data_IF_962135945084
#
_entry.id   IF_962135945084
#
_cell.length_a   1.000
_cell.length_b   1.000
_cell.length_c   1.000
_cell.angle_alpha   90.00
_cell.angle_beta   90.00
_cell.angle_gamma   90.00
#
_symmetry.space_group_name_H-M   'P 1'
#
loop_
_entity.id
_entity.type
_entity.pdbx_description
1 polymer ?
#
# COMPACT_ATOMS: atom_id res chain seq x y z
N UNK A 1 12.45 -11.24 12.10
CA UNK A 1 12.28 -9.50 12.35
C UNK A 1 10.90 -9.52 11.02
N UNK A 2 10.30 -9.10 10.68
CA UNK A 2 9.66 -8.78 9.49
C UNK A 2 9.77 -7.46 9.42
N UNK A 3 10.82 -6.82 8.92
CA UNK A 3 11.62 -5.43 8.01
C UNK A 3 10.24 -4.32 7.80
N UNK A 4 9.35 -4.87 7.41
CA UNK A 4 7.92 -4.18 6.49
C UNK A 4 6.79 -3.74 7.24
N UNK A 5 7.32 -4.42 8.78
CA UNK A 5 5.72 -4.19 9.84
C UNK A 5 5.90 -2.67 9.97
N UNK A 6 7.09 -1.81 10.02
CA UNK A 6 7.00 -0.28 10.68
C UNK A 6 6.78 0.65 9.55
N UNK A 7 7.03 -0.16 8.59
CA UNK A 7 6.37 1.05 7.38
C UNK A 7 4.97 0.73 7.55
N UNK A 8 4.67 -0.31 7.13
CA UNK A 8 3.11 -0.29 7.33
C UNK A 8 2.13 0.77 8.19
N UNK A 9 3.29 0.39 9.70
CA UNK A 9 2.53 1.15 10.84
C UNK A 9 2.33 2.40 10.53
N UNK A 10 3.52 3.44 9.74
CA UNK A 10 3.74 4.41 9.11
C UNK A 10 2.12 4.84 8.54
N UNK A 11 1.99 4.13 7.43
CA UNK A 11 1.21 4.14 6.32
C UNK A 11 -0.06 3.94 6.63
N UNK A 12 -0.34 2.92 8.00
CA UNK A 12 -1.67 3.42 8.49
C UNK A 12 -2.38 4.56 9.30
N UNK A 13 -0.65 4.67 10.39
CA UNK A 13 -0.83 6.27 10.86
C UNK A 13 -1.46 7.65 10.36
N UNK A 14 -0.81 7.77 8.61
CA UNK A 14 -0.98 8.56 7.91
C UNK A 14 -1.91 8.37 6.74
N UNK A 15 -3.09 7.63 7.44
CA UNK A 15 -3.95 7.35 6.00
C UNK A 15 -3.18 7.33 4.58
N UNK A 16 -2.06 6.85 4.23
CA UNK A 16 -0.86 7.02 3.17
C UNK A 16 -1.27 5.68 2.31
N UNK A 17 -2.01 5.74 1.15
CA UNK A 17 -1.81 4.11 -0.07
C UNK A 17 -0.39 4.00 -0.19
N UNK A 18 -0.28 2.86 -0.56
CA UNK A 18 0.95 2.16 -0.88
C UNK A 18 0.99 1.27 -1.97
N UNK A 19 2.13 1.34 -2.84
CA UNK A 19 2.38 0.21 -4.11
C UNK A 19 3.44 -0.68 -3.21
N UNK A 20 2.56 -1.76 -3.39
CA UNK A 20 3.69 -3.17 -3.12
C UNK A 20 3.64 -3.98 -4.66
N UNK A 21 4.80 -4.97 -4.24
CA UNK A 21 4.80 -5.77 -4.99
C UNK A 21 4.38 -7.03 -4.68
N UNK A 22 3.47 -7.78 -4.78
CA UNK A 22 2.83 -9.01 -3.61
C UNK A 22 3.10 -10.01 -4.69
N UNK A 23 3.28 -11.63 -3.87
CA UNK A 23 3.69 -12.80 -4.69
C UNK A 23 2.69 -13.25 -4.56
N UNK A 24 1.79 -14.16 -5.50
CA UNK A 24 0.67 -14.90 -4.59
C UNK A 24 1.25 -16.19 -4.99
N UNK A 25 0.55 -17.17 -4.34
CA UNK A 25 0.62 -18.62 -3.96
C UNK A 25 1.31 -19.22 -4.96
N UNK A 26 0.55 -19.16 -6.38
CA UNK A 26 0.78 -19.53 -7.55
C UNK A 26 2.09 -19.25 -7.93
N UNK A 27 2.83 -18.29 -7.44
CA UNK A 27 4.19 -17.88 -8.10
C UNK A 27 4.01 -16.35 -8.83
N UNK A 28 2.58 -15.99 -8.87
CA UNK A 28 2.73 -14.91 -9.62
C UNK A 28 2.63 -13.58 -9.06
N UNK A 29 3.42 -12.49 -9.34
CA UNK A 29 3.84 -11.22 -8.75
C UNK A 29 3.06 -10.83 -9.51
N UNK A 30 2.39 -9.64 -8.46
CA UNK A 30 1.35 -8.46 -9.08
C UNK A 30 1.51 -7.36 -8.10
N UNK A 31 1.61 -5.96 -9.22
CA UNK A 31 1.38 -4.43 -8.50
C UNK A 31 0.29 -3.92 -8.12
N UNK A 32 0.62 -3.46 -6.87
CA UNK A 32 -1.13 -3.30 -5.99
C UNK A 32 -0.55 -1.61 -5.08
N UNK A 33 -1.94 -1.04 -5.73
CA UNK A 33 -1.81 0.24 -4.73
C UNK A 33 -2.89 -0.68 -3.63
N UNK A 34 -2.21 0.15 -2.12
CA UNK A 34 -3.46 -0.58 -1.14
C UNK A 34 -3.54 0.37 -0.46
N UNK A 35 -5.13 0.51 0.39
CA UNK A 35 -4.64 1.37 1.73
C UNK A 35 -4.47 0.45 3.05
N UNK A 36 -4.04 0.58 4.15
CA UNK A 36 -4.04 -0.10 5.05
C UNK A 36 -5.02 0.04 5.92
N UNK A 37 -5.44 -1.09 6.59
CA UNK A 37 -6.48 -0.90 7.67
C UNK A 37 -6.49 -0.94 8.89
N UNK A 38 -5.23 -2.31 8.80
CA UNK A 38 -4.80 -3.18 9.79
C UNK A 38 -3.58 -3.65 9.69
N UNK A 39 -2.45 -4.03 11.21
CA UNK A 39 -1.52 -4.55 10.69
C UNK A 39 -1.52 -5.06 12.01
N UNK A 40 -0.71 -5.99 11.60
CA UNK A 40 -0.90 -7.55 12.48
C UNK A 40 1.02 -8.03 12.47
N UNK A 41 1.52 -8.81 13.44
CA UNK A 41 2.69 -9.46 13.01
C UNK A 41 2.95 -10.56 11.39
N UNK A 42 2.38 -10.79 11.01
CA UNK A 42 2.49 -11.78 9.91
C UNK A 42 1.30 -11.19 8.76
N UNK A 43 0.37 -10.03 8.42
CA UNK A 43 -0.40 -9.87 7.56
C UNK A 43 -0.53 -8.34 8.13
N UNK A 44 -1.20 -7.82 6.42
CA UNK A 44 -2.05 -6.61 6.61
C UNK A 44 -3.30 -6.75 6.78
N UNK A 45 -4.73 -6.50 6.22
CA UNK A 45 -5.46 -5.59 5.73
C UNK A 45 -5.37 -4.74 5.25
N UNK A 46 -5.89 -4.72 4.24
CA UNK A 46 -5.67 -3.14 2.89
C UNK A 46 -6.59 -3.17 2.45
N UNK A 47 -7.28 -2.02 1.75
CA UNK A 47 -8.46 -1.70 0.40
C UNK A 47 -7.00 -2.47 -0.59
N UNK A 48 -7.90 -3.30 -1.61
CA UNK A 48 -6.64 -3.21 -2.71
C UNK A 48 -7.91 -2.05 -4.10
N UNK A 49 -6.89 -1.31 -4.56
CA UNK A 49 -7.60 -0.38 -5.64
C UNK A 49 -7.67 -1.22 -7.07
N UNK A 50 -6.72 -2.25 -6.94
CA UNK A 50 -7.21 -3.15 -8.20
C UNK A 50 -8.71 -3.93 -8.19
N UNK A 51 -8.86 -4.60 -6.86
CA UNK A 51 -9.56 -5.47 -7.30
C UNK A 51 -10.99 -4.94 -6.38
N UNK A 52 -10.98 -3.31 -5.84
CA UNK A 52 -12.03 -2.79 -4.92
C UNK A 52 -12.91 -3.41 -3.40
N UNK A 53 -11.93 -4.41 -3.33
CA UNK A 53 -12.32 -5.05 -1.66
C UNK A 53 -10.87 -4.88 -0.99
N UNK A 54 -11.49 -5.12 0.52
CA UNK A 54 -10.55 -5.46 1.22
C UNK A 54 -10.11 -6.64 1.28
N UNK A 55 -8.25 -7.03 1.25
CA UNK A 55 -7.80 -8.08 1.14
C UNK A 55 -7.14 -8.07 2.13
N UNK A 56 -6.60 -9.69 2.90
CA UNK A 56 -5.57 -9.66 3.95
C UNK A 56 -4.34 -10.23 3.03
N UNK A 57 -3.34 -9.61 2.91
CA UNK A 57 -1.69 -9.93 2.28
C UNK A 57 -0.72 -10.14 3.75
N UNK A 58 0.00 -11.09 3.26
CA UNK A 58 0.89 -11.87 3.98
C UNK A 58 1.89 -10.99 4.36
N UNK A 59 2.93 -10.52 4.69
CA UNK A 59 3.72 -9.43 5.15
C UNK A 59 5.08 -10.66 4.58
N UNK A 60 5.14 -12.03 4.18
CA UNK A 60 6.13 -12.80 4.27
C UNK A 60 5.60 -12.95 2.50
N UNK A 61 4.81 -12.32 1.57
CA UNK A 61 4.56 -12.33 -0.02
C UNK A 61 4.78 -10.96 -0.30
N UNK A 62 4.86 -9.61 0.31
CA UNK A 62 5.12 -8.50 0.25
C UNK A 62 6.42 -8.40 -0.43
N UNK A 63 7.37 -7.93 -1.21
CA UNK A 63 8.27 -8.17 -1.54
C UNK A 63 9.23 -7.17 -1.42
N UNK A 64 8.45 -5.83 -1.79
CA UNK A 64 8.51 -4.16 -1.93
C UNK A 64 7.27 -3.61 -1.15
N UNK A 65 7.40 -2.25 -0.76
CA UNK A 65 6.88 -1.16 -0.45
C UNK A 65 7.48 0.08 -0.79
N UNK A 66 6.25 0.61 -1.37
CA UNK A 66 6.57 2.36 -1.60
C UNK A 66 5.21 3.19 -1.04
N UNK A 67 5.69 4.14 -0.24
CA UNK A 67 4.25 4.97 0.12
C UNK A 67 4.13 5.98 -1.69
N UNK A 68 2.78 5.85 -1.46
CA UNK A 68 2.50 6.81 -2.69
C UNK A 68 2.45 7.85 -2.43
N UNK A 69 3.06 9.29 -2.87
CA UNK A 69 2.93 10.09 -2.68
C UNK A 69 2.01 11.16 -3.06
N UNK A 70 1.00 12.07 -2.54
CA UNK A 70 0.24 12.62 -2.69
C UNK A 70 0.45 13.74 -4.06
N UNK A 71 -0.86 13.49 -5.45
CA UNK A 71 -0.19 14.39 -6.41
C UNK A 71 -0.38 15.87 -5.46
N UNK A 72 1.54 16.28 -5.16
CA UNK A 72 0.84 18.34 -5.20
C UNK A 72 0.34 18.67 -6.48
N UNK A 73 -0.73 19.41 -6.14
CA UNK A 73 -1.53 20.23 -6.93
C UNK A 73 -0.63 21.31 -7.36
N UNK A 74 -0.04 20.96 -8.81
CA UNK A 74 0.92 22.17 -8.95
C UNK A 74 0.37 23.45 -8.83
N UNK A 75 0.25 24.65 -8.15
CA UNK A 75 -0.23 26.05 -7.83
C UNK A 75 -0.93 26.97 -9.37
N UNK A 76 0.94 26.00 -10.01
CA UNK A 76 0.14 26.99 -11.68
C UNK A 76 -1.14 26.77 -12.63
N UNK A 77 -1.84 25.76 -12.15
CA UNK A 77 -2.65 25.18 -13.08
C UNK A 77 -4.44 26.32 -12.08
N UNK A 78 -4.05 26.86 -11.28
CA UNK A 78 -5.12 27.69 -10.89
C UNK A 78 -5.47 29.02 -11.09
N UNK A 79 -5.07 29.71 -11.70
CA UNK A 79 -4.57 30.92 -11.83
C UNK A 79 -4.66 31.46 -13.69
N UNK A 80 -5.43 30.69 -13.86
CA UNK A 80 -6.50 31.16 -15.91
C UNK A 80 -8.13 30.94 -15.49
N UNK A 81 -8.40 31.75 -14.83
CA UNK A 81 -9.80 32.67 -15.14
C UNK A 81 -9.37 34.33 -15.38
#
# INVERSE_FOLDING_TARGET
MNTFQLQFQRLLEKDQAAEIIYLASNGELSHRVIHVKEVTPYYIRAYCNLRKTTRTFSLQNILSVFPKQAKRISPHHVAAW
#
